data_IF_028572987138
#
_entry.id   IF_028572987138
#
_cell.length_a   1.000
_cell.length_b   1.000
_cell.length_c   1.000
_cell.angle_alpha   90.00
_cell.angle_beta   90.00
_cell.angle_gamma   90.00
#
_symmetry.space_group_name_H-M   'P 1'
#
loop_
_entity.id
_entity.type
_entity.pdbx_description
1 polymer ?
#
# COMPACT_ATOMS: atom_id res chain seq x y z
N UNK A 1 1.10 -14.66 -14.96
CA UNK A 1 2.15 -13.36 -15.40
C UNK A 1 1.84 -12.48 -14.88
N UNK A 2 2.25 -11.55 -13.62
CA UNK A 2 1.95 -10.30 -13.14
C UNK A 2 2.65 -9.19 -13.75
N UNK A 3 2.82 -9.01 -15.00
CA UNK A 3 3.35 -7.81 -15.22
C UNK A 3 2.50 -6.73 -15.33
N UNK A 4 1.79 -6.24 -14.21
CA UNK A 4 0.93 -5.13 -14.30
C UNK A 4 1.89 -3.81 -14.12
N UNK A 5 0.84 -3.12 -14.65
CA UNK A 5 1.69 -2.00 -14.51
C UNK A 5 1.76 -1.02 -13.04
N UNK A 6 0.82 -1.52 -12.31
CA UNK A 6 0.93 -1.59 -11.13
C UNK A 6 1.78 -1.92 -10.39
N UNK A 7 2.22 -3.41 -10.37
CA UNK A 7 2.80 -4.16 -9.65
C UNK A 7 4.51 -3.76 -10.00
N UNK A 8 4.75 -3.03 -11.48
CA UNK A 8 5.70 -2.62 -11.55
C UNK A 8 6.55 -1.16 -10.67
N UNK A 9 5.50 -0.86 -10.94
CA UNK A 9 5.51 1.01 -10.04
C UNK A 9 5.77 0.63 -8.65
N UNK A 10 4.85 -0.17 -8.19
CA UNK A 10 5.38 -0.83 -6.58
C UNK A 10 6.28 -0.97 -6.54
N UNK A 11 7.09 -1.67 -7.33
CA UNK A 11 8.79 -2.04 -7.00
C UNK A 11 9.74 -1.10 -7.47
N UNK A 12 9.27 -0.20 -8.05
CA UNK A 12 10.08 1.00 -8.02
C UNK A 12 9.89 1.93 -7.03
N UNK A 13 8.66 1.90 -6.24
CA UNK A 13 7.99 2.97 -5.53
C UNK A 13 8.98 2.39 -4.20
N UNK A 14 9.44 0.96 -3.80
CA UNK A 14 9.66 0.48 -2.79
C UNK A 14 11.25 0.53 -2.89
N UNK A 15 12.02 0.69 -4.25
CA UNK A 15 13.36 0.91 -4.05
C UNK A 15 13.89 2.16 -3.86
N UNK A 16 13.19 3.32 -3.86
CA UNK A 16 13.08 4.68 -3.91
C UNK A 16 13.43 4.88 -2.33
N UNK A 17 12.82 4.03 -1.98
CA UNK A 17 12.64 4.36 -0.11
C UNK A 17 11.15 4.86 0.06
N UNK A 18 10.44 4.65 -0.74
CA UNK A 18 8.75 5.54 -0.47
C UNK A 18 7.69 4.86 0.15
N UNK A 19 7.99 2.91 0.15
CA UNK A 19 7.15 2.52 0.97
C UNK A 19 7.58 1.90 2.29
N UNK A 20 6.38 1.76 3.07
CA UNK A 20 6.35 1.78 4.29
C UNK A 20 5.87 0.15 4.88
N UNK A 21 6.73 -0.88 5.62
CA UNK A 21 5.65 -2.00 5.66
C UNK A 21 5.65 -2.00 7.12
N UNK A 22 4.40 -3.12 7.67
CA UNK A 22 4.66 -3.18 8.77
C UNK A 22 3.57 -2.05 9.82
N UNK A 23 2.47 -2.97 10.69
CA UNK A 23 1.68 -1.73 11.42
C UNK A 23 2.10 -1.05 12.06
N UNK A 24 3.26 -1.24 12.77
CA UNK A 24 3.63 -0.81 13.76
C UNK A 24 4.07 0.57 12.82
N UNK A 25 5.67 0.33 11.91
CA UNK A 25 5.87 1.24 10.90
C UNK A 25 4.90 2.21 10.61
N UNK A 26 3.90 1.71 10.00
CA UNK A 26 2.94 3.16 9.38
C UNK A 26 2.08 3.41 10.42
N UNK A 27 1.97 3.04 11.65
CA UNK A 27 1.25 3.50 13.05
C UNK A 27 2.75 4.76 12.67
N UNK A 28 3.58 4.68 13.15
CA UNK A 28 5.00 6.04 13.59
C UNK A 28 4.91 6.96 12.20
N UNK A 29 4.71 6.30 11.23
CA UNK A 29 4.54 7.61 10.02
C UNK A 29 3.69 8.11 10.03
N UNK A 30 2.05 7.52 10.37
CA UNK A 30 1.09 8.52 10.42
C UNK A 30 1.03 9.25 11.50
N UNK A 31 1.79 9.21 12.11
CA UNK A 31 1.71 10.34 13.82
C UNK A 31 2.65 11.16 13.63
N UNK A 32 3.79 10.51 12.81
CA UNK A 32 4.77 11.88 12.29
C UNK A 32 3.81 13.05 10.56
N UNK A 33 2.88 12.49 10.34
CA UNK A 33 2.10 12.45 8.91
C UNK A 33 2.74 12.62 7.88
N UNK A 34 3.62 11.59 8.30
CA UNK A 34 4.21 11.10 6.91
C UNK A 34 3.76 10.12 5.77
N UNK A 35 2.16 9.55 6.46
CA UNK A 35 1.91 8.65 4.83
C UNK A 35 0.87 9.35 3.90
N UNK A 36 0.82 9.19 2.83
CA UNK A 36 0.13 9.65 2.04
C UNK A 36 -0.93 9.01 1.83
N UNK A 37 -0.89 7.86 1.90
CA UNK A 37 -2.20 6.16 0.82
C UNK A 37 -1.29 5.26 1.48
N UNK A 38 -2.59 4.65 1.62
CA UNK A 38 -2.42 3.37 2.41
C UNK A 38 -3.17 2.21 1.55
N UNK A 39 -2.31 1.15 1.58
CA UNK A 39 -2.61 -0.02 0.54
C UNK A 39 -2.74 -1.10 1.16
N UNK A 40 -3.94 -2.05 0.90
CA UNK A 40 -4.35 -3.27 1.74
C UNK A 40 -3.82 -4.44 1.07
N UNK A 41 -3.53 -5.74 1.37
CA UNK A 41 -3.71 -6.54 0.34
C UNK A 41 -4.64 -7.57 0.26
N UNK A 42 -5.02 -8.10 -1.02
CA UNK A 42 -6.21 -8.48 -0.95
C UNK A 42 -6.86 -9.77 0.37
N UNK A 43 -5.65 -10.18 0.44
CA UNK A 43 -6.18 -10.75 1.79
C UNK A 43 -5.71 -10.52 3.32
N UNK A 44 -5.62 -9.17 3.36
CA UNK A 44 -5.81 -8.50 4.68
C UNK A 44 -6.96 -9.29 5.31
N UNK A 45 -6.21 -9.30 6.37
CA UNK A 45 -7.04 -9.72 8.06
C UNK A 45 -8.16 -8.92 8.74
N UNK A 46 -9.17 -9.09 8.79
CA UNK A 46 -10.06 -7.97 9.83
C UNK A 46 -9.74 -7.37 10.81
N UNK A 47 -9.08 -8.24 11.55
CA UNK A 47 -8.23 -6.80 12.60
C UNK A 47 -7.18 -6.58 12.50
N UNK A 48 -6.02 -6.73 11.20
CA UNK A 48 -5.30 -5.72 10.46
C UNK A 48 -5.91 -4.74 9.79
N UNK A 49 -7.28 -4.83 9.08
CA UNK A 49 -7.96 -3.82 8.62
C UNK A 49 -8.36 -2.80 9.76
N UNK A 50 -9.26 -3.17 10.66
CA UNK A 50 -9.95 -2.85 11.75
C UNK A 50 -8.23 -1.35 12.06
N UNK A 51 -7.59 -2.26 12.61
CA UNK A 51 -6.38 -1.39 12.96
C UNK A 51 -5.72 -0.44 11.90
N UNK A 52 -5.52 -0.35 10.97
CA UNK A 52 -4.83 0.97 9.94
C UNK A 52 -5.82 2.11 9.71
N UNK A 53 -7.66 1.55 9.85
CA UNK A 53 -8.29 2.21 9.42
C UNK A 53 -8.86 3.18 10.94
N UNK A 54 -8.26 2.64 12.11
CA UNK A 54 -8.08 3.63 13.45
C UNK A 54 -6.89 4.64 13.29
N UNK A 55 -6.14 3.69 12.46
CA UNK A 55 -4.85 4.90 12.84
C UNK A 55 -4.68 5.81 11.64
N UNK A 56 -5.59 5.43 10.82
CA UNK A 56 -5.70 6.47 9.82
C UNK A 56 -6.43 7.64 9.76
N UNK A 57 -7.47 7.61 10.29
CA UNK A 57 -8.74 8.13 11.34
C UNK A 57 -8.93 8.99 10.29
N UNK A 58 -9.53 8.44 9.24
CA UNK A 58 -10.25 9.02 7.77
C UNK A 58 -9.41 10.08 7.07
N UNK A 59 -8.57 10.31 7.73
CA UNK A 59 -7.36 11.15 7.36
C UNK A 59 -6.29 10.86 5.97
N UNK A 60 -6.20 9.84 6.18
CA UNK A 60 -5.52 9.05 4.30
C UNK A 60 -6.35 8.05 4.03
N UNK A 61 -6.35 8.11 2.92
CA UNK A 61 -6.92 7.24 1.68
C UNK A 61 -6.66 5.46 2.20
N UNK A 62 -7.54 4.67 2.03
CA UNK A 62 -7.02 3.23 1.77
C UNK A 62 -7.37 2.70 1.09
N UNK A 63 -6.38 2.19 0.30
CA UNK A 63 -7.20 1.54 -1.33
C UNK A 63 -6.99 0.00 -1.18
N UNK A 64 -7.81 -0.90 -1.71
CA UNK A 64 -7.67 -2.63 -1.36
C UNK A 64 -6.80 -2.58 -3.30
N UNK A 65 -6.02 -3.38 -2.86
CA UNK A 65 -4.92 -4.18 -3.95
C UNK A 65 -5.34 -5.45 -3.82
N UNK A 66 -5.72 -5.79 -5.70
CA UNK A 66 -6.27 -7.21 -5.87
C UNK A 66 -5.13 -8.13 -6.11
N UNK A 67 -3.99 -8.41 -4.97
CA UNK A 67 -2.27 -8.83 -4.98
C UNK A 67 -2.63 -9.41 -3.56
N UNK A 68 -2.21 -10.79 -3.23
CA UNK A 68 -1.85 -11.26 -2.09
C UNK A 68 -1.03 -10.95 -1.41
N UNK A 69 -0.81 -11.55 0.36
CA UNK A 69 0.27 -10.73 0.98
C UNK A 69 1.76 -11.79 0.39
N UNK A 70 1.15 -12.67 0.00
CA UNK A 70 2.61 -13.59 -1.05
C UNK A 70 2.72 -13.18 -2.34
N UNK A 71 1.92 -12.42 -2.76
CA UNK A 71 2.25 -11.83 -4.14
C UNK A 71 3.48 -10.26 -3.55
N UNK A 72 2.65 -10.09 -2.45
CA UNK A 72 3.54 -9.10 -2.13
C UNK A 72 4.93 -9.25 -1.89
N UNK A 73 4.54 -9.92 -0.89
CA UNK A 73 6.15 -10.69 -0.65
C UNK A 73 7.27 -11.09 -2.06
N UNK A 74 6.56 -11.55 -2.84
CA UNK A 74 7.13 -12.33 -4.18
C UNK A 74 7.74 -11.28 -4.70
N UNK A 75 7.21 -10.06 -4.84
CA UNK A 75 7.23 -8.79 -6.11
C UNK A 75 8.44 -7.62 -5.59
N UNK A 76 8.01 -7.51 -3.99
CA UNK A 76 8.31 -6.53 -2.62
C UNK A 76 9.56 -7.01 -2.00
N UNK A 77 9.15 -8.72 -1.74
CA UNK A 77 10.44 -8.46 -0.72
C UNK A 77 9.94 -8.72 0.75
N UNK A 78 9.15 -8.02 1.13
CA UNK A 78 8.06 -8.30 2.40
C UNK A 78 6.56 -8.83 2.12
N UNK A 79 6.23 -9.33 3.23
CA UNK A 79 5.39 -9.84 3.65
C UNK A 79 4.91 -9.49 3.99
N UNK A 80 3.44 -8.96 3.89
CA UNK A 80 2.90 -7.13 4.65
C UNK A 80 1.29 -7.63 4.12
N UNK A 81 0.50 -7.42 4.88
CA UNK A 81 -1.00 -6.93 4.72
C UNK A 81 -1.48 -5.37 4.34
N UNK A 82 -0.29 -4.66 4.55
CA UNK A 82 -0.64 -3.18 4.42
C UNK A 82 0.64 -2.42 4.51
N UNK A 83 0.51 -1.65 3.16
CA UNK A 83 1.27 -0.84 3.02
C UNK A 83 1.10 0.52 2.73
N UNK A 84 2.34 1.25 3.25
CA UNK A 84 2.12 2.87 3.12
C UNK A 84 2.69 3.73 2.42
N UNK A 85 2.88 4.77 1.45
CA UNK A 85 3.31 5.40 0.63
C UNK A 85 3.48 6.62 0.98
N UNK A 86 4.93 7.07 0.90
CA UNK A 86 5.71 8.24 1.70
C UNK A 86 5.12 9.81 0.99
N UNK A 87 4.96 9.39 -0.38
CA UNK A 87 5.55 10.35 -1.27
C UNK A 87 4.02 10.95 -2.20
N UNK A 88 4.19 11.93 -2.10
CA UNK A 88 2.38 12.70 -2.86
C UNK A 88 2.81 12.06 -4.38
N UNK A 89 3.58 12.32 -4.88
CA UNK A 89 3.80 11.65 -6.39
C UNK A 89 3.88 10.72 -6.79
N UNK A 90 4.26 9.40 -6.05
CA UNK A 90 3.72 7.95 -5.86
C UNK A 90 2.68 7.36 -5.55
N UNK A 91 2.00 8.15 -4.53
CA UNK A 91 0.79 7.74 -4.44
C UNK A 91 -0.34 8.30 -5.16
N UNK A 92 0.21 9.45 -5.69
CA UNK A 92 -1.03 9.81 -7.33
C UNK A 92 -0.59 9.35 -8.50
N UNK A 93 0.36 8.66 -8.47
CA UNK A 93 0.73 7.53 -9.55
C UNK A 93 -0.07 5.90 -9.33
N UNK A 94 0.01 5.79 -8.30
CA UNK A 94 -0.09 4.54 -8.40
C UNK A 94 -1.75 4.40 -7.38
N UNK A 95 -2.31 5.18 -7.30
CA UNK A 95 -3.73 5.48 -7.26
C UNK A 95 -3.96 5.57 -8.69
N UNK A 96 -3.59 6.44 -9.82
CA UNK A 96 -3.88 6.27 -10.92
C UNK A 96 -3.90 4.71 -11.62
N UNK A 97 -3.00 4.21 -10.99
CA UNK A 97 -2.85 2.86 -11.95
C UNK A 97 -3.51 1.52 -11.34
N UNK A 98 -4.29 2.09 -10.21
CA UNK A 98 -5.61 1.18 -9.85
C UNK A 98 -6.41 1.11 -10.52
N UNK A 99 -7.13 2.69 -10.38
CA UNK A 99 -8.29 3.18 -11.23
C UNK A 99 -8.02 2.54 -12.19
N UNK A 100 -7.31 2.81 -13.35
CA UNK A 100 -6.89 2.09 -14.75
C UNK A 100 -7.07 0.59 -14.84
N UNK A 101 -6.89 0.11 -13.75
CA UNK A 101 -6.71 -1.55 -14.00
C UNK A 101 -8.23 -1.98 -13.53
N UNK A 102 -9.00 -1.13 -12.67
CA UNK A 102 -10.15 -1.60 -12.61
C UNK A 102 -11.25 -1.82 -13.54
N UNK A 103 -11.81 -3.16 -14.03
CA UNK A 103 -13.15 -3.14 -15.32
C UNK A 103 -14.06 -2.61 -14.92
N UNK A 104 -14.32 -2.11 -15.89
CA UNK A 104 -15.81 -1.34 -16.34
C UNK A 104 -16.98 -2.14 -16.19
#
# INVERSE_FOLDING_TARGET
MNNSPLLSFLGITCKSGNLIFGMDNIKKYILKKRVKLILTAKDISENSYSKIKNYSKSEIEILPLKITKEEIKNTLGKFSGVIAVKDDNFANKIKSLINNTSPR
#
